data_IF_250181349122
#
_entry.id   IF_250181349122
#
_cell.length_a   1.000
_cell.length_b   1.000
_cell.length_c   1.000
_cell.angle_alpha   90.00
_cell.angle_beta   90.00
_cell.angle_gamma   90.00
#
_symmetry.space_group_name_H-M   'P 1'
#
loop_
_entity.id
_entity.type
_entity.pdbx_description
1 polymer ?
#
# COMPACT_ATOMS: atom_id res chain seq x y z
N UNK A 1 8.08 -22.24 -2.31
CA UNK A 1 8.83 -21.07 -1.91
C UNK A 1 8.12 -19.73 -1.54
N UNK A 2 7.00 -19.70 -0.53
CA UNK A 2 6.70 -18.50 0.09
C UNK A 2 7.17 -17.65 0.58
N UNK A 3 7.36 -16.53 0.05
CA UNK A 3 8.43 -15.62 1.01
C UNK A 3 7.41 -14.54 1.66
N UNK A 4 7.34 -15.33 2.82
CA UNK A 4 6.28 -14.63 3.87
C UNK A 4 7.46 -13.37 4.16
N UNK A 5 7.65 -12.58 4.08
CA UNK A 5 8.59 -11.47 4.08
C UNK A 5 8.11 -10.41 5.15
N UNK A 6 7.81 -10.78 6.11
CA UNK A 6 7.65 -10.22 7.64
C UNK A 6 7.50 -8.73 7.45
N UNK A 7 6.44 -7.77 7.64
CA UNK A 7 6.18 -6.91 8.01
C UNK A 7 5.21 -7.74 9.87
N UNK A 8 6.17 -7.94 10.23
CA UNK A 8 6.14 -8.66 11.86
C UNK A 8 5.46 -7.25 12.24
N UNK A 9 3.86 -7.62 12.96
CA UNK A 9 3.59 -6.96 14.68
C UNK A 9 2.80 -5.83 14.49
N UNK A 10 2.11 -6.02 13.66
CA UNK A 10 1.01 -5.03 13.82
C UNK A 10 -0.35 -5.95 14.03
N UNK A 11 -1.07 -6.50 14.73
CA UNK A 11 -2.29 -6.47 14.84
C UNK A 11 -3.28 -5.30 14.24
N UNK A 12 -3.38 -5.37 13.01
CA UNK A 12 -4.15 -3.99 12.38
C UNK A 12 -5.86 -4.56 12.59
N UNK A 13 -6.19 -4.29 14.17
CA UNK A 13 -7.43 -4.61 14.61
C UNK A 13 -8.25 -2.97 13.24
N UNK A 14 -9.84 -3.75 12.63
CA UNK A 14 -10.49 -2.90 12.19
C UNK A 14 -10.27 -1.43 13.24
N UNK A 15 -9.67 -0.16 12.32
CA UNK A 15 -9.96 0.94 12.36
C UNK A 15 -11.02 1.74 11.47
N UNK A 16 -12.15 1.18 11.94
CA UNK A 16 -13.18 1.95 10.99
C UNK A 16 -13.25 3.87 11.58
N UNK A 17 -12.30 4.39 10.56
CA UNK A 17 -12.18 5.02 10.55
C UNK A 17 -12.22 5.89 9.00
N UNK A 18 -14.14 6.38 8.79
CA UNK A 18 -14.62 6.86 7.59
C UNK A 18 -13.84 7.42 6.58
N UNK A 19 -13.84 6.50 5.73
CA UNK A 19 -12.88 6.44 4.79
C UNK A 19 -13.15 6.81 3.65
N UNK A 20 -13.31 7.93 2.66
CA UNK A 20 -13.16 7.92 1.44
C UNK A 20 -11.89 7.35 0.51
N UNK A 21 -12.37 6.22 -0.28
CA UNK A 21 -11.15 5.65 -0.83
C UNK A 21 -10.91 6.08 -1.70
N UNK A 22 -9.67 6.74 -2.32
CA UNK A 22 -9.16 7.48 -3.52
C UNK A 22 -8.81 6.32 -4.48
N UNK A 23 -8.75 6.16 -5.24
CA UNK A 23 -8.10 5.44 -6.16
C UNK A 23 -7.08 6.32 -6.95
N UNK A 24 -5.49 5.60 -6.51
CA UNK A 24 -4.45 6.02 -7.60
C UNK A 24 -4.35 4.97 -8.51
N UNK A 25 -4.14 6.08 -9.98
CA UNK A 25 -4.07 5.24 -11.42
C UNK A 25 -2.53 5.09 -11.67
N UNK A 26 -1.78 6.26 -11.42
CA UNK A 26 -0.38 6.45 -11.48
C UNK A 26 0.74 5.94 -10.65
N UNK A 27 1.68 5.07 -10.86
CA UNK A 27 2.84 5.10 -10.21
C UNK A 27 3.45 6.05 -9.02
N UNK A 28 3.41 7.31 -10.34
CA UNK A 28 4.46 8.72 -9.50
C UNK A 28 3.86 9.33 -8.43
N UNK A 29 2.02 8.97 -8.59
CA UNK A 29 1.50 9.78 -7.90
C UNK A 29 1.13 9.07 -6.14
N UNK A 30 1.49 7.74 -6.56
CA UNK A 30 1.62 6.40 -5.37
C UNK A 30 2.82 6.71 -4.65
N UNK A 31 3.93 6.92 -5.52
CA UNK A 31 4.99 7.51 -4.90
C UNK A 31 5.44 8.91 -4.27
N UNK A 32 4.82 9.67 -4.44
CA UNK A 32 4.54 10.90 -3.91
C UNK A 32 4.21 11.19 -2.59
N UNK A 33 2.61 10.17 -2.49
CA UNK A 33 1.72 10.15 -1.59
C UNK A 33 2.34 9.29 -0.45
N UNK A 34 3.22 7.98 -1.06
CA UNK A 34 3.82 7.27 0.41
C UNK A 34 5.15 8.17 0.80
N UNK A 35 5.58 9.06 0.21
CA UNK A 35 6.91 9.88 0.85
C UNK A 35 6.01 10.73 1.57
N UNK A 36 4.77 11.36 1.45
CA UNK A 36 4.01 12.40 2.38
C UNK A 36 4.44 12.47 4.02
N UNK A 37 4.84 13.49 4.66
CA UNK A 37 4.76 13.67 6.18
C UNK A 37 3.53 13.01 6.27
N UNK A 38 2.22 13.16 5.95
CA UNK A 38 1.12 12.67 6.60
C UNK A 38 0.68 11.13 6.34
N UNK A 39 1.74 10.45 5.60
CA UNK A 39 1.59 8.74 5.28
C UNK A 39 1.79 8.34 6.53
N UNK A 40 1.02 7.56 7.25
CA UNK A 40 0.97 6.55 8.69
C UNK A 40 1.87 5.24 8.65
N UNK A 41 1.09 4.52 7.46
CA UNK A 41 1.42 3.46 7.05
C UNK A 41 0.87 2.56 5.96
N UNK A 42 1.69 2.35 5.02
CA UNK A 42 1.25 1.71 3.71
C UNK A 42 0.95 -0.04 4.00
N UNK A 43 -0.06 -0.65 3.71
CA UNK A 43 -0.70 -1.70 3.32
C UNK A 43 -0.46 -2.62 2.28
N UNK A 44 0.23 -3.30 2.00
CA UNK A 44 0.11 -4.65 1.19
C UNK A 44 -1.15 -5.26 0.98
N UNK A 45 -1.47 -5.65 0.36
CA UNK A 45 -2.66 -6.53 0.29
C UNK A 45 -1.90 -7.47 -1.35
N UNK A 46 -1.54 -8.65 -1.38
CA UNK A 46 -1.44 -9.64 -2.27
C UNK A 46 -2.68 -10.18 -2.74
N UNK A 47 -3.35 -10.23 -3.88
CA UNK A 47 -4.26 -11.06 -4.51
C UNK A 47 -3.78 -11.79 -5.80
N UNK A 48 -4.79 -12.90 -6.46
CA UNK A 48 -4.10 -13.57 -7.00
C UNK A 48 -3.45 -13.31 -8.21
N UNK A 49 -4.13 -12.29 -8.53
CA UNK A 49 -3.48 -11.44 -10.07
C UNK A 49 -3.80 -9.96 -10.05
N UNK A 50 -3.19 -9.91 -8.50
CA UNK A 50 -3.23 -7.98 -8.35
C UNK A 50 -2.97 -7.43 -6.76
N UNK A 51 -1.95 -6.76 -6.93
CA UNK A 51 -1.40 -6.24 -6.12
C UNK A 51 -2.19 -5.20 -5.52
N UNK A 52 -2.64 -4.85 -4.34
CA UNK A 52 -3.53 -3.22 -4.10
C UNK A 52 -2.22 -2.85 -2.81
N UNK A 53 -1.82 -1.76 -2.98
CA UNK A 53 -0.82 -0.60 -2.46
C UNK A 53 -1.73 0.21 -1.66
N UNK A 54 -2.52 0.09 -0.26
CA UNK A 54 -2.85 0.87 0.74
C UNK A 54 -2.10 1.47 1.53
N UNK A 55 -1.90 3.03 1.21
CA UNK A 55 -1.41 4.10 1.94
C UNK A 55 -2.77 4.51 2.56
N UNK A 56 -2.61 4.55 4.39
CA UNK A 56 -3.23 5.22 4.97
C UNK A 56 -2.71 6.81 5.51
N UNK A 57 -3.18 7.80 4.77
CA UNK A 57 -2.72 9.45 5.31
C UNK A 57 -4.10 9.18 6.31
N UNK A 58 -4.01 11.01 6.78
CA UNK A 58 -4.62 11.44 7.39
C UNK A 58 -5.84 11.42 7.48
N UNK A 59 -6.81 12.32 6.02
CA UNK A 59 -7.93 11.73 5.83
C UNK A 59 -8.62 10.74 4.60
N UNK A 60 -7.67 10.19 4.04
CA UNK A 60 -8.05 9.17 2.77
C UNK A 60 -7.21 8.11 2.67
N UNK A 61 -7.87 7.05 1.76
CA UNK A 61 -6.88 5.80 1.69
C UNK A 61 -6.79 5.86 0.74
N UNK A 62 -5.75 6.12 0.06
CA UNK A 62 -5.58 5.77 -1.04
C UNK A 62 -5.10 4.43 -1.89
N UNK A 63 -5.82 3.72 -2.92
CA UNK A 63 -5.17 2.38 -3.18
C UNK A 63 -4.16 2.32 -4.68
N UNK A 64 -3.32 2.19 -4.98
CA UNK A 64 -2.97 1.32 -6.02
C UNK A 64 -2.78 -0.04 -6.24
N UNK A 65 -3.54 0.22 -7.84
CA UNK A 65 -3.83 -1.42 -8.05
C UNK A 65 -2.51 -1.94 -8.93
N UNK A 66 -1.91 -2.70 -8.98
CA UNK A 66 -1.06 -3.40 -9.75
C UNK A 66 -1.28 -4.85 -10.49
N UNK A 67 -1.35 -4.99 -11.38
CA UNK A 67 -1.43 -6.45 -11.70
C UNK A 67 -0.68 -7.45 -12.59
N UNK A 68 1.06 -6.28 -12.31
CA UNK A 68 1.84 -7.21 -12.75
C UNK A 68 3.12 -7.81 -11.14
N UNK A 69 2.95 -8.53 -11.01
CA UNK A 69 3.90 -9.32 -9.74
C UNK A 69 5.44 -8.72 -9.40
N UNK A 70 5.73 -8.66 -10.70
CA UNK A 70 7.20 -8.11 -10.94
C UNK A 70 7.26 -6.79 -10.40
N UNK A 71 5.85 -5.62 -11.48
CA UNK A 71 6.59 -4.35 -10.59
C UNK A 71 6.13 -4.17 -9.83
N UNK A 72 5.16 -4.96 -8.83
CA UNK A 72 4.59 -4.44 -7.56
C UNK A 72 6.24 -5.15 -6.42
N UNK A 73 6.82 -5.91 -6.97
CA UNK A 73 7.81 -6.54 -5.97
C UNK A 73 8.99 -5.16 -5.88
N UNK A 74 9.08 -4.77 -7.29
CA UNK A 74 9.98 -3.56 -7.44
C UNK A 74 9.78 -2.14 -6.66
N UNK A 75 8.35 -1.82 -6.87
CA UNK A 75 7.68 -1.36 -5.77
C UNK A 75 7.80 -1.02 -4.47
N UNK A 76 7.87 -2.50 -4.20
CA UNK A 76 7.70 -2.67 -2.65
C UNK A 76 9.12 -2.18 -2.18
N UNK A 77 10.42 -3.03 -2.58
CA UNK A 77 11.52 -2.07 -2.37
C UNK A 77 11.84 -1.06 -2.42
N UNK A 78 11.03 -0.19 -3.31
CA UNK A 78 11.26 1.22 -3.07
C UNK A 78 10.43 1.68 -2.38
N UNK A 79 10.00 1.65 -1.57
CA UNK A 79 9.23 1.94 -0.02
C UNK A 79 10.26 2.29 1.12
N UNK A 80 10.20 3.64 1.24
CA UNK A 80 11.15 4.13 2.47
C UNK A 80 10.45 2.79 3.93
N UNK A 81 11.86 2.28 4.42
CA UNK A 81 11.74 1.46 5.32
C UNK A 81 11.26 2.10 6.34
#
# INVERSE_FOLDING_TARGET
ASEEGLLSGCRLGNSIAANMPKQINEIKDFLLTARRKDARSVKIKRSKDVVKFKVRCSKYLYTLCVFDSEKADKLKQSLPP
#
